data_IF_942272277714
#
_entry.id   IF_942272277714
#
_cell.length_a   1.000
_cell.length_b   1.000
_cell.length_c   1.000
_cell.angle_alpha   90.00
_cell.angle_beta   90.00
_cell.angle_gamma   90.00
#
_symmetry.space_group_name_H-M   'P 1'
#
loop_
_entity.id
_entity.type
_entity.pdbx_description
1 polymer ?
#
# COMPACT_ATOMS: atom_id res chain seq x y z
N UNK A 1 -20.90 -2.42 23.46
CA UNK A 1 -20.37 -3.43 22.82
C UNK A 1 -19.01 -3.19 22.21
N UNK A 2 -18.02 -3.87 21.99
CA UNK A 2 -16.36 -3.17 21.84
C UNK A 2 -16.75 -3.69 20.08
N UNK A 3 -16.17 -2.01 19.74
CA UNK A 3 -16.09 -1.58 18.57
C UNK A 3 -15.55 -2.72 16.96
N UNK A 4 -15.98 -3.77 16.80
CA UNK A 4 -15.44 -4.96 16.41
C UNK A 4 -14.34 -4.26 15.24
N UNK A 5 -14.88 -3.39 14.58
CA UNK A 5 -13.44 -3.09 13.10
C UNK A 5 -13.45 -1.49 13.21
N UNK A 6 -12.16 -1.19 13.49
CA UNK A 6 -11.85 0.34 13.08
C UNK A 6 -11.82 0.44 11.96
N UNK A 7 -12.33 1.40 11.52
CA UNK A 7 -12.97 2.12 9.76
C UNK A 7 -12.60 3.59 9.64
N UNK A 8 -11.42 4.32 9.01
CA UNK A 8 -11.46 5.46 8.20
C UNK A 8 -11.65 5.55 7.35
N UNK A 9 -13.09 5.59 6.80
CA UNK A 9 -13.91 5.93 5.21
C UNK A 9 -13.76 7.13 4.71
N UNK A 10 -13.43 7.99 5.61
CA UNK A 10 -13.22 9.82 4.97
C UNK A 10 -12.07 9.77 3.73
N UNK A 11 -11.03 8.57 3.94
CA UNK A 11 -10.10 8.57 3.23
C UNK A 11 -10.29 7.22 1.42
N UNK A 12 -11.38 6.89 2.20
CA UNK A 12 -11.77 5.66 1.05
C UNK A 12 -11.03 4.42 0.55
N UNK A 13 -9.41 4.52 0.89
CA UNK A 13 -8.49 4.02 0.54
C UNK A 13 -9.13 2.96 2.03
N UNK A 14 -9.15 2.78 2.79
CA UNK A 14 -9.37 1.36 4.00
C UNK A 14 -10.16 0.95 3.42
N UNK A 15 -11.24 1.17 3.02
CA UNK A 15 -12.44 0.28 2.62
C UNK A 15 -12.11 0.12 1.51
N UNK A 16 -11.73 0.56 0.59
CA UNK A 16 -11.35 -0.15 -0.52
C UNK A 16 -10.42 -1.66 -0.75
N UNK A 17 -9.73 -1.99 0.30
CA UNK A 17 -9.27 -3.06 0.81
C UNK A 17 -9.86 -4.19 1.69
N UNK A 18 -11.16 -3.98 1.74
CA UNK A 18 -12.64 -4.43 2.01
C UNK A 18 -12.17 -5.49 0.46
N UNK A 19 -13.94 -4.54 -0.33
CA UNK A 19 -13.62 -5.10 -1.51
C UNK A 19 -13.15 -5.47 -2.61
N UNK A 20 -11.52 -5.22 -2.43
CA UNK A 20 -10.71 -5.51 -3.44
C UNK A 20 -10.29 -7.26 -2.89
N UNK A 21 -10.34 -7.18 -1.37
CA UNK A 21 -9.80 -8.88 -0.93
C UNK A 21 -11.46 -9.27 -1.45
N UNK A 22 -12.45 -9.16 -0.97
CA UNK A 22 -13.36 -9.86 -1.40
C UNK A 22 -13.39 -10.18 -2.95
N UNK A 23 -13.25 -9.19 -4.08
CA UNK A 23 -13.10 -9.35 -5.16
C UNK A 23 -12.01 -10.23 -5.48
N UNK A 24 -10.95 -10.84 -4.82
CA UNK A 24 -10.03 -11.34 -5.49
C UNK A 24 -10.62 -12.92 -4.73
N UNK A 25 -11.52 -12.84 -3.30
CA UNK A 25 -11.69 -14.18 -2.88
C UNK A 25 -12.96 -14.66 -4.00
N UNK A 26 -13.46 -13.67 -4.31
CA UNK A 26 -14.84 -14.37 -4.97
C UNK A 26 -14.65 -14.76 -6.46
N UNK A 27 -13.16 -14.40 -7.09
CA UNK A 27 -12.91 -14.18 -8.31
C UNK A 27 -11.42 -14.50 -8.30
N UNK A 28 -10.66 -14.77 -8.06
CA UNK A 28 -9.63 -15.00 -7.83
C UNK A 28 -8.69 -14.05 -8.93
N UNK A 29 -7.38 -14.56 -9.21
CA UNK A 29 -6.60 -13.38 -9.89
C UNK A 29 -7.33 -13.44 -11.55
N UNK A 30 -7.81 -14.23 -11.79
CA UNK A 30 -8.41 -14.24 -13.59
C UNK A 30 -9.42 -13.52 -13.61
N UNK A 31 -10.47 -13.11 -12.53
CA UNK A 31 -11.12 -12.67 -12.56
C UNK A 31 -11.24 -10.76 -12.75
N UNK A 32 -9.96 -10.85 -12.39
CA UNK A 32 -9.05 -9.34 -12.25
C UNK A 32 -8.07 -9.32 -13.56
N UNK A 33 -7.62 -10.27 -14.12
CA UNK A 33 -6.32 -9.98 -15.40
C UNK A 33 -7.72 -9.54 -16.64
N UNK A 34 -9.24 -10.73 -16.55
CA UNK A 34 -10.07 -10.42 -17.19
C UNK A 34 -10.81 -9.39 -17.46
N UNK A 35 -10.98 -8.56 -16.43
CA UNK A 35 -11.49 -7.13 -16.53
C UNK A 35 -10.59 -6.47 -16.57
N UNK A 36 -9.38 -6.33 -16.14
CA UNK A 36 -7.69 -5.56 -16.89
C UNK A 36 -7.66 -5.53 -18.19
N UNK A 37 -7.49 -6.73 -18.68
CA UNK A 37 -7.71 -6.84 -20.06
C UNK A 37 -8.55 -6.55 -21.23
N UNK A 38 -9.88 -6.59 -20.37
CA UNK A 38 -10.69 -6.23 -20.95
C UNK A 38 -11.85 -7.36 -22.10
N UNK A 39 -11.00 -8.67 -21.52
CA UNK A 39 -11.72 -9.74 -22.07
C UNK A 39 -12.89 -10.23 -20.63
N UNK A 40 -13.16 -9.53 -19.88
CA UNK A 40 -14.13 -9.51 -18.61
C UNK A 40 -14.35 -7.84 -18.42
N UNK A 41 -15.28 -8.00 -17.65
CA UNK A 41 -15.89 -6.35 -17.11
C UNK A 41 -15.78 -6.41 -15.60
N UNK A 42 -15.47 -5.55 -15.19
CA UNK A 42 -15.87 -4.96 -13.46
C UNK A 42 -17.19 -4.90 -13.00
N UNK A 43 -18.75 -5.21 -13.97
CA UNK A 43 -19.90 -5.66 -14.02
C UNK A 43 -19.64 -7.08 -13.65
N UNK A 44 -18.97 -8.13 -14.11
CA UNK A 44 -19.23 -9.56 -13.70
C UNK A 44 -19.25 -10.38 -12.34
N UNK A 45 -19.29 -10.86 -11.91
CA UNK A 45 -20.60 -11.75 -10.83
C UNK A 45 -19.04 -11.60 -10.08
N UNK A 46 -17.90 -11.89 -9.78
CA UNK A 46 -17.19 -11.68 -9.02
C UNK A 46 -17.15 -10.39 -7.77
N UNK A 47 -17.36 -9.12 -8.60
CA UNK A 47 -17.27 -7.96 -8.42
C UNK A 47 -18.68 -7.16 -7.54
N UNK A 48 -19.54 -7.88 -8.20
CA UNK A 48 -20.70 -7.31 -7.61
C UNK A 48 -21.16 -8.55 -6.34
N UNK A 49 -20.44 -9.17 -6.00
CA UNK A 49 -20.69 -10.26 -5.19
C UNK A 49 -20.21 -9.18 -4.30
N UNK A 50 -18.37 -9.07 -4.39
CA UNK A 50 -17.32 -8.35 -3.40
C UNK A 50 -18.26 -7.37 -3.31
N UNK A 51 -19.03 -5.93 -3.62
CA UNK A 51 -20.18 -5.46 -3.33
C UNK A 51 -21.56 -5.45 -2.15
N UNK A 52 -21.73 -6.79 -2.65
CA UNK A 52 -22.88 -7.82 -1.73
C UNK A 52 -22.51 -8.03 -0.43
N UNK A 53 -21.47 -8.27 -0.25
CA UNK A 53 -20.33 -9.04 0.78
C UNK A 53 -19.68 -7.60 1.32
N UNK A 54 -19.81 -6.30 0.87
CA UNK A 54 -19.15 -5.50 2.01
C UNK A 54 -20.37 -5.13 1.93
N UNK A 55 -21.37 -4.84 1.49
CA UNK A 55 -22.94 -4.46 2.27
C UNK A 55 -23.85 -4.76 3.24
N UNK A 56 -23.39 -6.20 3.25
CA UNK A 56 -23.67 -7.41 4.22
C UNK A 56 -22.59 -7.27 5.89
N UNK A 57 -21.55 -6.96 5.81
CA UNK A 57 -20.89 -6.29 6.36
C UNK A 57 -21.11 -4.59 6.99
N UNK A 58 -21.35 -4.10 6.64
CA UNK A 58 -21.53 -2.65 6.53
C UNK A 58 -23.24 -2.88 7.30
N UNK A 59 -24.45 -3.22 7.05
CA UNK A 59 -25.38 -3.67 7.36
C UNK A 59 -25.41 -4.23 8.87
N UNK A 60 -24.47 -5.04 9.44
CA UNK A 60 -24.17 -5.18 10.31
C UNK A 60 -23.20 -3.82 11.82
N UNK A 61 -23.27 -2.86 10.73
CA UNK A 61 -22.90 -1.44 11.65
C UNK A 61 -21.90 -1.81 12.47
N UNK A 62 -20.49 -2.57 11.99
CA UNK A 62 -19.31 -3.09 12.91
C UNK A 62 -18.10 -1.46 13.02
N UNK A 63 -18.53 -0.90 12.46
CA UNK A 63 -17.58 0.65 12.85
C UNK A 63 -17.48 1.57 13.57
N UNK A 64 -16.59 2.35 14.00
CA UNK A 64 -17.01 3.50 14.97
C UNK A 64 -18.30 4.44 14.16
N UNK A 65 -18.72 5.25 15.15
CA UNK A 65 -19.57 6.32 14.78
C UNK A 65 -18.71 7.68 14.07
N UNK A 66 -19.31 7.49 12.72
CA UNK A 66 -19.44 8.48 12.10
C UNK A 66 -18.27 8.05 11.13
N UNK A 67 -17.93 6.73 10.96
CA UNK A 67 -16.58 6.13 10.37
C UNK A 67 -16.46 6.30 8.90
N UNK A 68 -17.64 7.15 8.43
CA UNK A 68 -17.65 8.01 6.67
C UNK A 68 -17.02 8.92 7.12
N UNK A 69 -16.67 9.75 7.83
CA UNK A 69 -15.71 11.09 7.71
C UNK A 69 -14.47 11.19 8.66
N UNK A 70 -14.46 9.66 8.99
CA UNK A 70 -13.21 9.66 10.25
C UNK A 70 -11.65 9.30 8.98
N UNK A 71 -11.04 10.18 8.82
CA UNK A 71 -9.33 9.69 8.24
C UNK A 71 -8.71 8.30 8.62
N UNK A 72 -7.57 8.04 8.07
CA UNK A 72 -6.89 6.80 8.46
C UNK A 72 -6.39 7.37 9.91
N UNK A 73 -5.72 8.67 10.00
CA UNK A 73 -5.35 8.83 11.11
C UNK A 73 -6.25 8.60 12.13
N UNK A 74 -7.21 8.88 12.08
CA UNK A 74 -8.35 8.48 13.05
C UNK A 74 -8.62 7.17 13.49
N UNK A 75 -8.26 6.54 12.33
CA UNK A 75 -9.00 5.05 12.37
C UNK A 75 -7.83 4.29 13.26
N UNK A 76 -6.61 4.59 12.78
CA UNK A 76 -4.71 4.28 13.46
C UNK A 76 -5.06 4.39 15.25
N UNK A 77 -5.30 5.60 15.33
CA UNK A 77 -5.88 6.25 16.74
C UNK A 77 -6.58 5.13 17.59
N UNK A 78 -7.74 5.28 17.16
CA UNK A 78 -9.06 4.22 17.57
C UNK A 78 -8.53 3.08 17.92
N UNK A 79 -8.02 2.54 16.90
CA UNK A 79 -7.33 0.85 16.89
C UNK A 79 -5.95 0.67 17.90
N UNK A 80 -5.45 1.73 17.90
CA UNK A 80 -3.44 2.14 18.48
C UNK A 80 -4.18 2.28 20.27
N UNK A 81 -5.42 3.03 20.63
CA UNK A 81 -6.14 2.77 21.80
C UNK A 81 -6.87 1.88 22.42
N UNK A 82 -6.58 0.77 21.22
CA UNK A 82 -7.31 -0.32 21.72
C UNK A 82 -9.32 0.21 21.94
N UNK A 83 -9.90 0.78 21.31
CA UNK A 83 -11.52 1.15 21.63
C UNK A 83 -11.97 0.35 20.07
N UNK A 84 -11.26 -0.71 19.43
CA UNK A 84 -11.08 -1.14 17.91
C UNK A 84 -10.90 -2.88 18.45
N UNK A 85 -11.64 -3.85 17.91
CA UNK A 85 -10.95 -4.98 17.95
C UNK A 85 -10.57 -5.55 17.14
N UNK A 86 -10.37 -4.98 15.57
CA UNK A 86 -9.64 -5.31 14.57
C UNK A 86 -9.33 -4.03 13.71
N UNK A 87 -8.99 -4.10 12.81
CA UNK A 87 -8.49 -3.41 11.61
C UNK A 87 -7.73 -4.10 10.27
N UNK A 88 -8.42 -3.69 9.16
CA UNK A 88 -7.58 -4.45 7.95
C UNK A 88 -6.86 -3.16 7.44
N UNK A 89 -5.58 -3.69 7.75
CA UNK A 89 -4.75 -3.14 7.05
C UNK A 89 -3.49 -3.50 6.52
N UNK A 90 -2.00 -2.81 6.31
CA UNK A 90 -1.12 -3.44 5.70
C UNK A 90 0.06 -3.63 6.54
N UNK A 91 1.05 -3.83 6.23
CA UNK A 91 2.30 -3.88 7.37
C UNK A 91 2.05 -2.80 8.16
N UNK A 92 2.49 -1.55 7.68
CA UNK A 92 2.73 -0.51 8.40
C UNK A 92 1.57 -0.11 9.48
N UNK A 93 0.44 -0.85 9.78
CA UNK A 93 -0.65 -0.63 10.23
C UNK A 93 -0.59 -0.39 11.89
N UNK A 94 0.37 -1.63 12.30
CA UNK A 94 0.74 -1.52 13.95
C UNK A 94 1.63 -0.04 13.90
N UNK A 95 2.69 0.18 13.34
CA UNK A 95 3.31 1.20 13.84
C UNK A 95 2.74 2.23 13.45
N UNK A 96 1.93 3.04 12.64
CA UNK A 96 0.88 4.16 12.58
C UNK A 96 0.19 3.71 13.99
N UNK A 97 -0.80 2.77 13.97
CA UNK A 97 -1.28 2.92 15.63
C UNK A 97 -0.92 3.22 16.48
N UNK A 98 0.38 2.65 16.48
CA UNK A 98 0.82 3.03 18.20
C UNK A 98 1.63 4.76 17.97
N UNK A 99 2.13 4.82 17.07
CA UNK A 99 2.31 6.58 16.64
C UNK A 99 1.32 7.28 16.76
N UNK A 100 0.07 6.98 16.44
CA UNK A 100 -1.03 7.94 16.51
C UNK A 100 -1.68 7.73 18.38
N UNK A 101 -1.69 6.92 18.99
CA UNK A 101 -2.02 6.08 20.27
C UNK A 101 -1.75 7.25 20.83
N UNK A 102 -2.28 7.23 22.36
CA UNK A 102 -1.73 7.92 23.61
C UNK A 102 -0.48 7.56 24.18
N UNK A 103 -0.48 6.24 24.47
CA UNK A 103 0.87 6.25 24.90
C UNK A 103 1.68 5.30 24.29
N UNK A 104 1.95 5.64 22.53
CA UNK A 104 3.05 5.78 21.48
C UNK A 104 3.22 4.36 21.49
N UNK A 105 2.28 3.36 21.53
CA UNK A 105 2.54 2.00 21.63
C UNK A 105 0.89 1.05 20.70
N UNK A 106 1.32 0.21 19.92
CA UNK A 106 0.41 -0.23 19.52
C UNK A 106 -0.18 -1.23 20.39
N UNK A 107 -1.33 -2.03 20.01
CA UNK A 107 -1.97 -3.09 21.39
C UNK A 107 -0.70 -4.17 21.79
N UNK A 108 -0.75 -4.57 22.57
CA UNK A 108 0.37 -5.25 22.87
C UNK A 108 0.19 -7.05 22.08
N UNK A 109 -0.94 -7.05 22.50
CA UNK A 109 -1.52 -8.69 22.14
C UNK A 109 -1.86 -8.49 20.77
N UNK A 110 -1.17 -8.64 19.84
CA UNK A 110 -1.97 -8.40 18.27
C UNK A 110 -1.72 -9.50 17.23
N UNK A 111 -2.53 -10.34 16.56
CA UNK A 111 -1.94 -11.23 15.76
C UNK A 111 -2.44 -10.55 14.13
N UNK A 112 -2.19 -11.09 13.49
CA UNK A 112 -2.42 -10.91 12.01
C UNK A 112 -2.71 -11.63 11.14
N UNK A 113 -4.11 -11.53 10.62
CA UNK A 113 -4.69 -13.04 9.87
C UNK A 113 -4.52 -12.79 8.39
N UNK A 114 -4.37 -13.64 8.29
CA UNK A 114 -5.17 -13.75 6.14
C UNK A 114 -6.45 -13.56 5.91
N UNK A 115 -7.24 -12.29 4.55
CA UNK A 115 -8.44 -12.03 4.57
C UNK A 115 -9.27 -13.48 4.74
N UNK A 116 -10.10 -13.27 5.78
CA UNK A 116 -10.34 -14.89 5.10
C UNK A 116 -11.20 -15.80 3.86
N UNK A 117 -11.12 -16.70 3.66
CA UNK A 117 -11.95 -17.35 2.79
C UNK A 117 -13.61 -17.15 2.40
N UNK A 118 -13.91 -17.01 1.00
CA UNK A 118 -15.33 -16.59 0.66
C UNK A 118 -15.67 -18.04 -0.03
N UNK A 119 -16.50 -18.70 0.81
CA UNK A 119 -17.15 -20.18 1.08
C UNK A 119 -17.72 -20.06 -0.81
N UNK A 120 -17.29 -20.75 -1.72
CA UNK A 120 -17.59 -21.11 -2.56
C UNK A 120 -17.09 -19.97 -4.44
N UNK A 121 -16.39 -19.01 -3.39
CA UNK A 121 -15.53 -18.67 -4.58
C UNK A 121 -13.96 -19.04 -5.45
N UNK A 122 -13.83 -18.20 -6.20
CA UNK A 122 -12.79 -19.16 -7.05
C UNK A 122 -11.29 -18.35 -6.63
N UNK A 123 -11.05 -17.37 -5.65
CA UNK A 123 -9.75 -16.92 -5.61
C UNK A 123 -9.21 -18.03 -4.36
N UNK A 124 -8.06 -17.79 -5.02
CA UNK A 124 -6.99 -19.22 -3.41
C UNK A 124 -6.90 -18.47 -2.17
N UNK A 125 -6.87 -19.06 -1.24
CA UNK A 125 -6.99 -18.85 0.61
C UNK A 125 -5.28 -17.98 0.39
N UNK A 126 -4.35 -18.51 -0.11
CA UNK A 126 -3.38 -17.90 -0.45
C UNK A 126 -2.96 -16.62 -1.43
N UNK A 127 -3.72 -16.52 -1.54
CA UNK A 127 -3.95 -15.02 -2.77
C UNK A 127 -3.83 -13.38 -1.60
N UNK A 128 -3.36 -12.81 -1.72
CA UNK A 128 -2.77 -11.38 -1.12
C UNK A 128 -3.16 -10.35 -1.38
N UNK A 129 -3.74 -9.44 -0.91
CA UNK A 129 -3.63 -8.23 -1.28
C UNK A 129 -2.58 -7.16 -0.72
N UNK A 130 -1.54 -6.59 -1.59
CA UNK A 130 -0.22 -6.34 -0.97
C UNK A 130 0.33 -4.98 -1.57
N UNK A 131 1.09 -4.52 -0.67
CA UNK A 131 1.95 -3.84 -1.81
C UNK A 131 3.31 -3.16 -0.53
N UNK A 132 4.06 -2.09 -1.21
CA UNK A 132 5.29 -1.58 -1.09
C UNK A 132 5.48 -0.85 -0.59
N UNK A 133 6.08 0.13 0.26
CA UNK A 133 6.78 1.40 0.19
C UNK A 133 7.76 1.68 -0.91
N UNK A 134 8.14 2.60 -1.70
CA UNK A 134 9.25 2.93 -2.25
C UNK A 134 9.51 4.18 -2.78
N UNK A 135 10.65 4.58 -3.14
CA UNK A 135 10.82 5.83 -3.84
C UNK A 135 11.17 5.66 -5.51
N UNK A 136 10.37 6.81 -6.18
CA UNK A 136 10.67 6.54 -7.56
C UNK A 136 11.72 8.12 -8.15
N UNK A 137 12.52 7.80 -8.87
CA UNK A 137 13.43 8.97 -9.32
C UNK A 137 12.31 9.93 -10.61
N UNK A 138 12.34 11.38 -10.64
CA UNK A 138 11.91 12.28 -11.34
C UNK A 138 12.65 12.27 -12.36
N UNK A 139 11.98 12.74 -13.82
CA UNK A 139 13.11 12.57 -15.24
C UNK A 139 13.95 13.32 -14.51
N UNK A 140 13.85 14.83 -14.33
CA UNK A 140 14.87 16.03 -14.23
C UNK A 140 16.14 15.25 -12.76
N UNK A 141 15.82 14.59 -12.26
CA UNK A 141 16.57 14.12 -11.39
C UNK A 141 18.23 14.11 -11.04
N UNK A 142 18.70 14.69 -10.43
CA UNK A 142 20.44 14.70 -10.70
C UNK A 142 20.84 13.52 -10.30
N UNK A 143 22.44 13.01 -11.00
CA UNK A 143 22.84 11.72 -10.95
C UNK A 143 23.06 11.51 -9.51
N UNK A 144 22.80 12.24 -8.72
CA UNK A 144 23.18 12.05 -6.81
C UNK A 144 21.82 11.36 -6.31
N UNK A 145 20.56 11.89 -7.27
CA UNK A 145 19.64 10.95 -6.35
C UNK A 145 19.50 9.58 -6.50
N UNK A 146 20.23 8.93 -7.42
CA UNK A 146 20.08 7.25 -7.42
C UNK A 146 21.04 6.66 -6.73
N UNK A 147 22.18 7.56 -6.12
CA UNK A 147 23.15 7.55 -5.73
C UNK A 147 22.63 7.35 -3.99
N UNK A 148 21.81 8.21 -3.40
CA UNK A 148 21.12 8.58 -1.94
C UNK A 148 19.79 7.49 -2.12
N UNK A 149 19.06 7.07 -3.16
CA UNK A 149 18.28 6.22 -3.16
C UNK A 149 19.14 4.96 -3.00
N UNK A 150 20.39 4.55 -3.70
CA UNK A 150 21.17 3.20 -3.15
C UNK A 150 21.59 3.35 -1.71
N UNK A 151 21.69 4.68 -1.26
CA UNK A 151 21.82 4.56 0.50
C UNK A 151 20.74 4.33 1.45
N UNK A 152 19.66 4.81 1.01
CA UNK A 152 18.23 5.01 1.62
C UNK A 152 17.85 3.30 1.70
N UNK A 153 18.21 2.63 0.29
CA UNK A 153 17.77 0.95 0.61
C UNK A 153 19.16 0.21 0.78
N UNK A 154 19.93 0.90 1.22
CA UNK A 154 21.09 -0.15 2.26
C UNK A 154 20.88 -0.90 3.69
N UNK A 155 21.31 -2.11 3.46
CA UNK A 155 20.96 -2.47 4.80
C UNK A 155 21.15 -1.96 6.40
N UNK A 156 22.01 -0.84 6.00
CA UNK A 156 22.47 0.12 7.30
C UNK A 156 20.92 0.85 7.31
N UNK A 157 20.64 1.33 6.64
CA UNK A 157 19.46 2.09 6.56
C UNK A 157 18.30 1.28 6.61
N UNK A 158 17.93 0.52 5.73
CA UNK A 158 16.63 -0.28 5.96
C UNK A 158 16.48 -1.43 7.50
N UNK A 159 18.03 -1.52 8.34
CA UNK A 159 17.93 -1.49 9.66
C UNK A 159 17.21 -0.46 10.77
N UNK A 160 17.64 1.00 10.05
CA UNK A 160 17.20 1.90 10.91
C UNK A 160 15.84 2.42 10.83
N UNK A 161 14.88 2.02 9.66
CA UNK A 161 13.91 1.95 9.29
C UNK A 161 12.94 0.60 9.96
N UNK A 162 13.04 -0.34 9.89
CA UNK A 162 13.05 -1.51 10.77
C UNK A 162 12.82 -1.08 12.38
N UNK A 163 13.68 -0.30 13.03
CA UNK A 163 13.16 -0.04 14.28
C UNK A 163 12.60 1.48 14.08
N UNK A 164 11.98 1.19 13.76
CA UNK A 164 10.78 2.20 13.64
C UNK A 164 9.52 1.72 13.14
N UNK A 165 9.39 0.45 13.15
CA UNK A 165 8.45 -0.13 13.06
C UNK A 165 7.78 -0.27 10.85
N UNK A 166 8.97 0.36 10.47
CA UNK A 166 9.17 0.13 9.05
C UNK A 166 9.36 -0.77 8.17
N UNK A 167 9.02 -2.01 8.28
CA UNK A 167 9.47 -3.50 8.16
C UNK A 167 8.32 -4.57 7.66
N UNK A 168 8.05 -5.15 6.70
CA UNK A 168 9.56 -6.07 6.35
C UNK A 168 10.13 -5.13 5.30
N UNK A 169 11.15 -5.18 5.77
CA UNK A 169 12.04 -4.35 4.80
C UNK A 169 12.53 -5.81 3.40
N UNK A 170 12.96 -4.65 2.52
CA UNK A 170 13.26 -5.39 0.82
C UNK A 170 14.31 -6.08 1.00
N UNK A 171 15.86 -5.56 1.29
CA UNK A 171 16.95 -5.99 1.36
C UNK A 171 17.13 -7.56 1.54
N UNK A 172 18.11 -8.07 1.21
CA UNK A 172 18.60 -9.69 1.90
C UNK A 172 19.12 -9.38 3.05
N UNK A 173 18.94 -10.61 4.18
CA UNK A 173 19.57 -10.72 4.66
C UNK A 173 19.86 -10.19 6.47
N UNK A 174 18.34 -9.37 6.57
CA UNK A 174 17.80 -8.98 7.40
C UNK A 174 16.60 -9.53 8.14
N UNK A 175 16.00 -10.28 7.90
CA UNK A 175 14.80 -11.03 8.34
C UNK A 175 15.32 -11.09 9.95
N UNK A 176 16.33 -11.79 10.48
CA UNK A 176 16.43 -12.61 11.48
C UNK A 176 17.03 -11.10 12.96
N UNK A 177 16.75 -10.03 12.12
CA UNK A 177 17.35 -8.69 12.94
C UNK A 177 16.11 -7.63 12.89
N UNK A 178 15.38 -7.67 12.38
CA UNK A 178 13.88 -6.65 11.77
C UNK A 178 12.89 -6.96 11.86
N UNK A 179 12.60 -8.44 11.80
CA UNK A 179 11.27 -8.99 12.25
C UNK A 179 11.45 -9.83 13.37
N UNK A 180 10.68 -8.98 14.92
CA UNK A 180 10.73 -8.98 16.11
C UNK A 180 9.57 -9.90 16.55
N UNK A 181 8.02 -9.60 15.83
CA UNK A 181 6.84 -10.11 16.39
C UNK A 181 6.35 -11.54 15.27
N UNK A 182 5.49 -12.16 15.66
CA UNK A 182 4.74 -13.76 15.02
C UNK A 182 4.12 -13.10 13.85
N UNK A 183 3.46 -11.60 14.29
CA UNK A 183 2.26 -11.38 12.92
C UNK A 183 3.19 -10.80 12.16
N UNK A 184 4.29 -9.92 12.16
CA UNK A 184 5.39 -9.66 11.11
C UNK A 184 6.08 -10.79 10.14
N UNK A 185 6.34 -11.93 10.70
CA UNK A 185 6.96 -13.05 10.47
C UNK A 185 5.56 -14.07 9.26
N UNK A 186 4.45 -13.82 9.87
CA UNK A 186 2.87 -14.53 9.55
C UNK A 186 2.54 -13.60 8.08
N UNK A 187 2.78 -12.17 7.90
CA UNK A 187 3.00 -11.02 6.34
C UNK A 187 3.82 -11.89 5.88
N UNK A 188 5.24 -11.85 6.30
CA UNK A 188 6.35 -12.28 5.25
C UNK A 188 5.96 -13.53 4.91
N UNK A 189 5.51 -14.65 5.70
CA UNK A 189 4.89 -15.52 5.48
C UNK A 189 3.87 -16.00 4.30
N UNK A 190 2.66 -15.18 4.07
CA UNK A 190 1.86 -15.09 3.40
C UNK A 190 2.32 -14.45 1.99
N UNK A 191 3.12 -13.24 2.38
CA UNK A 191 3.86 -12.44 0.91
C UNK A 191 4.29 -13.40 0.16
N UNK A 192 5.53 -14.29 1.01
CA UNK A 192 6.37 -15.17 -0.09
C UNK A 192 5.80 -16.08 -0.62
N UNK A 193 4.70 -16.79 -0.24
CA UNK A 193 4.18 -17.97 -0.31
C UNK A 193 2.86 -17.89 -1.19
N UNK A 194 2.19 -16.62 -1.69
CA UNK A 194 1.07 -16.13 -2.03
C UNK A 194 0.77 -16.91 -3.64
N UNK A 195 -0.04 -17.42 -3.92
CA UNK A 195 -0.05 -17.82 -5.41
C UNK A 195 -0.15 -16.38 -6.51
N UNK A 196 -1.28 -15.57 -5.73
CA UNK A 196 -1.31 -14.60 -6.70
C UNK A 196 -1.15 -13.27 -5.56
N UNK A 197 -0.54 -12.41 -6.01
CA UNK A 197 -0.40 -10.88 -5.33
C UNK A 197 -1.14 -9.86 -6.01
N UNK A 198 -1.79 -9.18 -5.42
CA UNK A 198 -2.41 -7.94 -6.00
C UNK A 198 -1.85 -6.50 -5.54
N UNK A 199 -1.22 -5.81 -6.18
CA UNK A 199 -1.20 -4.55 -5.75
C UNK A 199 -2.61 -4.11 -5.63
N UNK A 200 -2.60 -2.86 -4.48
CA UNK A 200 -4.01 -2.40 -4.29
C UNK A 200 -4.53 -1.59 -5.65
N UNK A 201 -5.90 -1.47 -5.90
CA UNK A 201 -6.78 -1.20 -6.98
C UNK A 201 -6.18 0.18 -7.70
N UNK A 202 -6.02 0.71 -6.45
CA UNK A 202 -6.22 2.24 -6.30
C UNK A 202 -4.45 2.85 -6.89
N UNK A 203 -4.21 2.11 -6.87
CA UNK A 203 -2.29 1.65 -7.46
C UNK A 203 -1.51 1.51 -8.41
N UNK A 204 -2.39 0.36 -8.56
CA UNK A 204 -2.19 -0.38 -10.11
C UNK A 204 -2.78 -0.18 -10.87
N UNK A 205 -4.29 0.24 -11.07
CA UNK A 205 -5.31 0.48 -11.87
C UNK A 205 -4.54 2.32 -12.48
N UNK A 206 -5.26 2.81 -13.83
CA UNK A 206 -4.87 4.20 -14.16
C UNK A 206 -5.44 5.13 -12.78
N UNK A 207 -5.26 6.12 -12.16
CA UNK A 207 -5.21 6.94 -11.47
C UNK A 207 -6.67 7.46 -11.50
N UNK A 208 -7.62 7.53 -12.48
CA UNK A 208 -9.08 8.07 -12.77
C UNK A 208 -9.61 6.47 -12.49
N UNK A 209 -9.45 5.25 -12.64
CA UNK A 209 -10.53 4.13 -12.41
C UNK A 209 -9.78 4.19 -11.01
N UNK A 210 -8.97 3.94 -10.04
CA UNK A 210 -8.21 4.08 -9.24
C UNK A 210 -9.10 4.75 -7.81
N UNK A 211 -9.44 5.76 -8.03
CA UNK A 211 -10.32 7.01 -7.71
C UNK A 211 -11.92 6.67 -8.05
N UNK A 212 -12.08 5.80 -9.09
CA UNK A 212 -13.43 5.67 -8.96
C UNK A 212 -13.54 4.23 -8.17
N UNK A 213 -13.03 3.51 -8.13
CA UNK A 213 -13.08 2.45 -7.10
C UNK A 213 -13.09 2.66 -5.83
N UNK A 214 -12.36 3.69 -5.09
CA UNK A 214 -12.27 4.51 -3.78
C UNK A 214 -13.38 5.09 -3.51
N UNK A 215 -14.19 5.73 -4.67
CA UNK A 215 -15.74 6.43 -4.27
C UNK A 215 -16.52 5.41 -4.63
N UNK A 216 -16.50 4.19 -5.30
CA UNK A 216 -17.57 3.44 -5.30
C UNK A 216 -17.78 2.43 -4.25
N UNK A 217 -16.84 2.46 -3.48
CA UNK A 217 -16.45 1.35 -2.27
C UNK A 217 -17.32 2.48 -1.12
N UNK A 218 -16.82 3.49 -1.24
CA UNK A 218 -17.75 4.39 0.01
C UNK A 218 -18.94 4.77 -0.49
N UNK A 219 -19.32 4.64 -1.31
CA UNK A 219 -20.90 4.54 -1.89
C UNK A 219 -21.78 3.44 -1.03
N UNK A 220 -20.54 2.31 -1.61
CA UNK A 220 -21.64 0.85 -0.90
C UNK A 220 -21.43 1.13 0.84
N UNK A 221 -20.58 1.48 1.69
CA UNK A 221 -20.66 1.57 3.08
C UNK A 221 -21.43 2.45 2.82
N UNK A 222 -21.81 3.89 2.68
CA UNK A 222 -22.48 4.69 2.94
C UNK A 222 -23.99 4.40 2.60
N UNK A 223 -24.57 3.11 2.22
CA UNK A 223 -25.46 2.82 1.12
C UNK A 223 -26.05 4.02 -0.04
N UNK A 224 -25.12 4.75 -0.40
CA UNK A 224 -25.65 5.47 -1.39
C UNK A 224 -25.68 4.66 -2.70
N UNK A 225 -24.84 3.64 -3.28
CA UNK A 225 -25.10 3.01 -4.69
C UNK A 225 -25.45 1.61 -3.90
N UNK A 226 -26.02 0.81 -4.72
CA UNK A 226 -26.18 -0.89 -4.79
C UNK A 226 -24.64 -1.49 -4.91
N UNK A 227 -24.82 -2.64 -5.10
CA UNK A 227 -23.31 -3.34 -5.92
C UNK A 227 -22.96 -3.21 -7.02
N UNK A 228 -23.92 -3.31 -8.18
CA UNK A 228 -24.48 -3.52 -9.03
C UNK A 228 -23.96 -1.81 -9.82
N UNK A 229 -24.64 -0.80 -9.31
CA UNK A 229 -24.72 0.89 -9.85
C UNK A 229 -22.88 0.84 -9.33
N UNK A 230 -22.40 0.39 -8.41
CA UNK A 230 -20.70 0.77 -7.38
C UNK A 230 -19.74 -0.12 -9.02
N UNK A 231 -20.31 -1.39 -9.39
CA UNK A 231 -19.73 -2.05 -10.54
C UNK A 231 -19.71 -1.62 -11.75
N UNK A 232 -21.14 -1.00 -11.93
CA UNK A 232 -20.94 -0.03 -13.04
C UNK A 232 -19.95 1.47 -13.27
N UNK A 233 -20.26 1.56 -12.05
CA UNK A 233 -19.33 3.19 -12.05
C UNK A 233 -17.86 2.85 -12.51
N UNK A 234 -17.38 1.69 -11.47
CA UNK A 234 -15.85 1.33 -12.32
C UNK A 234 -15.65 1.04 -13.33
N UNK A 235 -16.56 0.45 -13.87
CA UNK A 235 -16.52 -0.04 -15.23
C UNK A 235 -16.89 0.74 -16.36
N UNK A 236 -17.70 1.77 -16.03
CA UNK A 236 -17.64 3.07 -17.00
C UNK A 236 -16.52 3.60 -17.46
N UNK A 237 -15.87 4.35 -16.01
CA UNK A 237 -14.27 4.55 -15.70
C UNK A 237 -13.33 3.90 -16.64
N UNK A 238 -13.20 2.73 -15.74
CA UNK A 238 -12.20 1.41 -16.67
C UNK A 238 -12.51 1.03 -18.58
N UNK A 239 -13.50 1.45 -18.54
CA UNK A 239 -14.01 1.29 -19.98
C UNK A 239 -13.14 2.34 -21.18
N UNK A 240 -12.98 3.30 -20.61
CA UNK A 240 -12.64 4.74 -21.11
C UNK A 240 -10.92 4.87 -20.98
N UNK A 241 -10.56 4.38 -19.85
CA UNK A 241 -9.03 4.57 -19.54
C UNK A 241 -8.08 3.05 -19.77
N UNK A 242 -8.29 2.32 -19.80
CA UNK A 242 -7.99 0.90 -20.35
C UNK A 242 -8.25 0.77 -21.62
N UNK A 243 -8.91 1.24 -22.54
CA UNK A 243 -9.26 1.01 -24.10
C UNK A 243 -8.38 2.00 -24.48
N UNK A 244 -8.15 3.16 -23.96
CA UNK A 244 -7.41 3.77 -24.75
C UNK A 244 -5.95 3.48 -24.47
N UNK A 245 -5.20 3.11 -23.34
CA UNK A 245 -3.85 2.35 -23.39
C UNK A 245 -3.59 1.89 -24.40
N UNK A 246 -4.46 0.66 -24.71
CA UNK A 246 -4.63 -0.58 -25.49
C UNK A 246 -4.56 0.28 -26.98
N UNK A 247 -4.84 1.56 -27.48
CA UNK A 247 -4.69 1.81 -28.36
C UNK A 247 -3.10 2.57 -28.63
N UNK A 248 -2.61 3.46 -27.33
CA UNK A 248 -1.45 3.86 -27.21
C UNK A 248 -0.39 3.01 -27.90
N UNK A 249 -0.48 1.63 -26.56
CA UNK A 249 0.29 0.87 -26.81
C UNK A 249 0.55 -0.29 -28.62
N UNK A 250 -0.38 0.13 -29.15
CA UNK A 250 -0.36 -0.23 -30.40
C UNK A 250 0.48 0.41 -31.42
N UNK A 251 0.49 2.01 -31.07
CA UNK A 251 0.66 2.88 -31.88
C UNK A 251 2.38 3.26 -31.51
N UNK A 252 3.09 2.98 -30.08
CA UNK A 252 4.36 3.18 -29.41
C UNK A 252 5.13 1.76 -30.47
N UNK A 253 4.95 0.85 -31.30
CA UNK A 253 5.35 -0.48 -32.12
C UNK A 253 6.17 0.32 -32.85
N UNK A 254 5.58 1.58 -33.34
CA UNK A 254 6.10 2.08 -34.87
C UNK A 254 7.60 3.18 -34.75
N UNK A 255 8.20 3.64 -33.66
CA UNK A 255 9.24 3.99 -33.44
C UNK A 255 10.68 3.59 -32.47
N UNK A 256 11.36 2.70 -32.88
CA UNK A 256 13.01 3.12 -31.82
C UNK A 256 13.77 3.51 -33.07
N UNK A 257 14.18 4.21 -32.59
CA UNK A 257 15.86 4.30 -32.70
C UNK A 257 16.50 5.20 -32.32
N UNK A 258 17.75 4.51 -31.45
CA UNK A 258 19.26 5.38 -31.05
C UNK A 258 19.01 6.01 -29.49
N UNK A 259 19.43 5.05 -28.36
CA UNK A 259 19.82 5.99 -26.93
C UNK A 259 21.77 5.55 -27.52
N UNK A 260 22.81 6.37 -26.93
CA UNK A 260 24.26 6.21 -27.05
C UNK A 260 24.56 5.76 -25.51
N UNK A 261 25.22 4.58 -25.86
CA UNK A 261 26.47 4.49 -24.05
C UNK A 261 27.02 5.38 -23.66
N UNK A 262 26.56 6.20 -22.26
CA UNK A 262 27.32 6.92 -21.57
C UNK A 262 27.92 5.93 -20.18
N UNK A 263 29.21 5.26 -19.96
CA UNK A 263 30.10 4.55 -18.83
C UNK A 263 29.63 5.42 -17.32
N UNK A 264 29.67 4.73 -16.47
CA UNK A 264 28.96 5.17 -14.84
C UNK A 264 30.26 5.38 -14.67
N UNK A 265 30.17 6.39 -13.75
CA UNK A 265 31.65 6.95 -12.65
C UNK A 265 31.85 6.87 -11.37
N UNK A 266 32.64 6.22 -11.24
CA UNK A 266 33.07 5.83 -9.97
C UNK A 266 32.55 7.04 -8.59
N UNK A 267 32.41 7.34 -7.39
CA UNK A 267 31.72 8.11 -6.17
C UNK A 267 33.03 8.99 -5.53
N UNK A 268 33.91 9.58 -6.86
CA UNK A 268 34.34 10.74 -6.18
C UNK A 268 34.85 11.86 -7.14
N UNK A 269 33.61 12.29 -7.44
CA UNK A 269 33.59 13.83 -7.55
C UNK A 269 32.13 14.12 -7.66
N UNK A 270 31.13 14.13 -7.23
CA UNK A 270 29.78 14.39 -7.86
C UNK A 270 29.56 16.07 -8.01
N UNK A 271 28.87 16.41 -8.94
CA UNK A 271 28.87 17.82 -9.01
C UNK A 271 27.97 18.54 -8.16
N UNK A 272 27.93 19.70 -7.44
CA UNK A 272 26.96 20.39 -6.64
C UNK A 272 25.85 19.94 -6.94
N UNK A 273 24.97 19.28 -6.32
CA UNK A 273 23.41 19.07 -6.75
C UNK A 273 22.23 18.96 -5.19
N UNK A 274 21.19 19.34 -5.88
CA UNK A 274 19.81 19.74 -4.53
C UNK A 274 18.68 18.55 -4.89
N UNK A 275 18.39 17.61 -4.32
CA UNK A 275 17.53 16.79 -4.20
C UNK A 275 16.12 17.32 -3.36
N UNK A 276 15.13 17.47 -4.50
CA UNK A 276 13.91 17.65 -3.85
C UNK A 276 13.17 16.06 -3.22
N UNK A 277 13.21 15.85 -1.84
CA UNK A 277 12.55 14.71 -1.51
C UNK A 277 11.84 14.77 -0.89
N UNK A 278 10.46 14.02 -1.65
CA UNK A 278 9.37 13.90 -0.46
C UNK A 278 8.24 12.53 -0.53
N UNK A 279 8.00 12.52 0.33
CA UNK A 279 7.35 11.52 1.40
C UNK A 279 6.34 11.76 2.18
N UNK A 280 5.76 10.52 2.97
CA UNK A 280 4.76 10.24 3.39
C UNK A 280 4.62 10.14 5.22
N UNK A 281 5.73 9.84 5.09
CA UNK A 281 6.13 9.22 6.99
C UNK A 281 5.94 10.87 7.96
N UNK A 282 4.65 10.66 8.11
CA UNK A 282 3.90 11.86 9.10
C UNK A 282 4.36 11.93 11.05
N UNK A 283 4.38 10.06 10.97
CA UNK A 283 4.98 9.87 12.33
C UNK A 283 6.56 10.67 12.84
N UNK A 284 6.23 11.16 14.23
CA UNK A 284 7.40 11.53 14.29
C UNK A 284 8.88 10.88 14.42
N UNK A 285 8.86 9.57 15.02
CA UNK A 285 9.58 8.71 15.06
C UNK A 285 10.14 8.20 13.09
N UNK A 286 9.15 8.09 12.70
CA UNK A 286 9.69 8.02 11.16
C UNK A 286 10.03 9.03 10.11
N UNK A 287 9.57 10.41 10.25
CA UNK A 287 10.22 11.20 10.10
C UNK A 287 11.41 11.48 10.23
N UNK A 288 11.44 11.39 12.07
CA UNK A 288 12.84 11.70 12.40
C UNK A 288 14.45 11.06 11.32
N UNK A 289 14.18 9.30 11.61
CA UNK A 289 14.63 8.44 11.01
C UNK A 289 15.17 8.91 9.19
N UNK A 290 14.10 9.31 8.66
CA UNK A 290 14.17 9.89 7.58
C UNK A 290 15.23 11.02 7.13
N UNK A 291 15.04 11.96 8.39
CA UNK A 291 15.61 13.51 8.19
C UNK A 291 17.32 13.03 8.74
N UNK A 292 16.86 12.01 9.49
CA UNK A 292 18.91 11.34 10.19
C UNK A 292 18.98 10.93 8.93
N UNK A 293 19.01 10.03 7.95
CA UNK A 293 19.57 8.99 6.87
C UNK A 293 19.81 10.18 6.41
N UNK A 294 18.93 11.22 5.74
CA UNK A 294 19.30 12.50 4.98
C UNK A 294 20.41 13.11 5.57
N UNK A 295 20.78 13.43 6.50
CA UNK A 295 21.66 14.24 7.39
C UNK A 295 23.10 13.31 7.25
N UNK A 296 23.17 12.03 7.51
CA UNK A 296 23.97 11.65 7.06
C UNK A 296 24.56 10.86 6.09
N UNK A 297 23.55 10.93 5.15
CA UNK A 297 24.26 11.14 3.46
C UNK A 297 24.86 12.67 3.43
N UNK A 298 24.16 13.89 3.49
CA UNK A 298 24.11 15.15 3.32
C UNK A 298 25.64 15.30 3.95
N UNK A 299 26.35 14.56 4.62
CA UNK A 299 27.71 14.37 5.80
C UNK A 299 28.99 13.92 5.19
N UNK A 300 28.62 12.86 4.16
CA UNK A 300 29.32 11.73 3.41
C UNK A 300 29.74 12.64 2.10
N UNK A 301 28.52 13.44 1.54
CA UNK A 301 28.47 14.01 0.65
C UNK A 301 28.38 15.46 0.80
N UNK A 302 29.20 16.39 0.57
CA UNK A 302 28.98 17.50 1.43
C UNK A 302 28.55 18.75 0.15
N UNK A 303 28.74 18.24 -0.66
CA UNK A 303 28.57 19.21 -2.13
C UNK A 303 26.92 18.20 -2.24
N UNK A 304 26.35 17.75 -1.89
CA UNK A 304 24.51 17.37 -2.03
C UNK A 304 24.16 18.16 -0.73
N UNK A 305 22.97 18.34 -1.44
CA UNK A 305 21.85 19.29 -0.53
C UNK A 305 20.12 18.61 -0.59
N UNK A 306 19.57 18.01 0.85
CA UNK A 306 18.77 17.58 0.35
C UNK A 306 17.56 18.08 1.42
N UNK A 307 16.37 18.32 0.79
CA UNK A 307 15.16 19.05 0.57
C UNK A 307 13.77 18.21 0.61
N UNK A 308 14.07 17.95 1.97
CA UNK A 308 12.59 16.77 2.79
C UNK A 308 11.38 17.78 2.17
N UNK A 309 10.55 17.62 1.67
CA UNK A 309 8.83 17.57 2.07
C UNK A 309 7.98 16.81 2.36
N UNK A 310 7.55 16.79 3.72
CA UNK A 310 7.01 15.93 4.29
C UNK A 310 5.28 15.99 3.79
N UNK A 311 4.51 15.40 3.14
CA UNK A 311 2.89 15.48 3.38
C UNK A 311 1.73 14.00 3.95
N UNK A 312 1.25 14.88 4.73
CA UNK A 312 -0.21 13.22 4.48
C UNK A 312 -0.37 12.73 3.30
N UNK A 313 -0.42 11.19 3.51
CA UNK A 313 -0.91 10.49 2.12
C UNK A 313 -1.70 11.20 1.11
N UNK A 314 -2.81 11.56 1.44
CA UNK A 314 -3.73 12.44 0.66
C UNK A 314 -3.21 13.73 -0.05
N UNK A 315 -2.98 14.29 0.94
CA UNK A 315 -2.60 15.39 0.60
C UNK A 315 -1.56 15.43 -0.59
N UNK A 316 -0.48 14.26 -0.34
CA UNK A 316 0.98 14.24 -1.18
C UNK A 316 0.47 13.82 -2.85
N UNK A 317 -0.78 12.92 -2.18
CA UNK A 317 -0.97 12.31 -4.02
C UNK A 317 -1.74 13.39 -4.52
N UNK A 318 -2.94 13.88 -4.10
CA UNK A 318 -3.20 15.85 -4.62
C UNK A 318 -2.04 16.47 -5.21
N UNK A 319 -0.97 16.74 -4.36
CA UNK A 319 -0.32 17.44 -4.51
C UNK A 319 1.00 16.92 -5.62
N UNK A 320 1.28 15.81 -5.75
CA UNK A 320 2.23 14.92 -6.45
C UNK A 320 1.64 15.30 -8.03
N UNK A 321 0.35 14.27 -7.86
CA UNK A 321 -0.49 14.69 -9.51
C UNK A 321 -0.30 16.24 -9.99
N UNK A 322 -0.21 17.53 -9.23
CA UNK A 322 -0.68 18.86 -9.68
C UNK A 322 0.85 18.91 -10.23
N UNK A 323 2.04 18.56 -9.12
CA UNK A 323 3.56 19.37 -9.75
C UNK A 323 3.87 17.89 -11.30
N UNK A 324 3.46 17.23 -11.24
CA UNK A 324 4.06 16.07 -12.05
C UNK A 324 2.97 16.57 -13.14
N UNK A 325 1.91 17.35 -13.61
CA UNK A 325 1.01 17.61 -14.86
C UNK A 325 1.71 18.74 -15.16
N UNK A 326 2.36 19.74 -13.78
CA UNK A 326 3.25 21.03 -14.72
C UNK A 326 4.83 20.82 -15.10
N UNK A 327 4.86 19.00 -15.21
CA UNK A 327 6.27 18.97 -15.84
C UNK A 327 7.43 19.34 -14.98
N UNK A 328 7.14 19.36 -13.32
CA UNK A 328 7.80 19.45 -12.43
C UNK A 328 8.60 18.26 -11.56
N UNK A 329 8.00 17.25 -11.86
CA UNK A 329 8.58 15.94 -10.98
C UNK A 329 9.66 16.14 -9.76
N UNK A 330 9.08 15.80 -8.52
CA UNK A 330 10.21 15.98 -7.33
C UNK A 330 11.39 14.83 -7.73
N UNK A 331 12.85 15.56 -7.35
CA UNK A 331 13.61 14.67 -7.69
C UNK A 331 14.01 13.22 -7.06
N UNK A 332 13.33 13.10 -5.68
CA UNK A 332 13.07 11.50 -5.51
C UNK A 332 11.80 11.80 -4.54
N UNK A 333 10.51 10.98 -5.01
CA UNK A 333 9.56 11.04 -4.48
C UNK A 333 8.84 9.46 -3.95
N UNK A 334 7.91 9.44 -2.88
CA UNK A 334 7.41 8.25 -2.55
C UNK A 334 6.39 7.64 -3.86
N UNK A 335 6.64 6.44 -3.89
CA UNK A 335 5.57 5.28 -4.70
C UNK A 335 5.15 4.42 -3.95
N UNK A 336 4.18 3.46 -4.61
CA UNK A 336 3.61 2.51 -4.51
C UNK A 336 3.86 1.67 -5.26
N UNK A 337 4.68 1.86 -6.73
CA UNK A 337 4.45 0.74 -7.83
C UNK A 337 3.76 0.96 -8.88
N UNK A 338 3.30 0.33 -9.46
CA UNK A 338 2.24 0.36 -10.43
C UNK A 338 1.47 1.08 -11.41
N UNK A 339 0.34 0.91 -11.56
CA UNK A 339 0.16 1.54 -12.74
C UNK A 339 -0.05 3.35 -12.46
N UNK A 340 0.05 3.89 -11.70
CA UNK A 340 0.25 5.39 -11.03
C UNK A 340 1.69 5.83 -11.66
N UNK A 341 2.72 5.15 -11.30
CA UNK A 341 4.16 5.34 -11.67
C UNK A 341 4.08 4.96 -12.91
N UNK A 342 3.35 3.83 -13.55
CA UNK A 342 3.62 3.20 -15.20
C UNK A 342 3.28 4.25 -15.64
N UNK A 343 2.17 5.38 -15.36
CA UNK A 343 1.68 6.53 -16.02
C UNK A 343 2.50 7.66 -15.84
N UNK A 344 3.16 7.85 -15.53
CA UNK A 344 4.44 8.92 -15.04
C UNK A 344 5.46 8.64 -16.04
N UNK A 345 5.63 7.26 -16.37
CA UNK A 345 6.47 6.81 -16.93
C UNK A 345 6.39 7.12 -18.53
N UNK A 346 5.26 6.83 -18.65
CA UNK A 346 4.67 7.07 -20.23
C UNK A 346 4.77 8.15 -20.60
N UNK A 347 4.15 9.21 -19.52
CA UNK A 347 4.01 10.79 -19.70
C UNK A 347 5.97 11.69 -19.67
N UNK A 348 6.93 10.01 -19.12
CA UNK A 348 8.33 10.90 -19.62
C UNK A 348 8.90 11.64 -18.23
N UNK A 349 8.18 11.28 -17.11
CA UNK A 349 7.89 12.31 -15.80
C UNK A 349 8.77 11.51 -14.69
N UNK A 350 9.46 10.50 -15.08
CA UNK A 350 10.53 9.61 -14.47
C UNK A 350 11.46 9.19 -15.31
N UNK A 351 12.86 9.29 -14.37
CA UNK A 351 14.26 9.07 -15.08
C UNK A 351 13.82 7.11 -15.14
N UNK A 352 14.33 6.33 -16.20
CA UNK A 352 15.17 4.63 -16.10
C UNK A 352 16.50 4.88 -15.39
N UNK A 353 16.01 3.83 -14.29
CA UNK A 353 17.01 3.26 -13.64
C UNK A 353 17.37 2.09 -13.33
N UNK A 354 16.94 1.50 -14.94
CA UNK A 354 17.58 0.07 -15.04
C UNK A 354 19.31 -0.30 -15.10
N UNK A 355 19.64 0.73 -15.63
CA UNK A 355 21.45 0.37 -15.85
C UNK A 355 21.92 0.67 -14.77
N UNK A 356 21.33 1.49 -13.17
CA UNK A 356 22.21 1.39 -12.03
C UNK A 356 21.40 -0.15 -11.12
N UNK A 357 20.73 -0.50 -11.80
CA UNK A 357 20.10 -1.90 -11.15
C UNK A 357 20.93 -2.85 -11.32
N UNK A 358 21.59 -3.05 -12.68
CA UNK A 358 22.30 -3.97 -13.21
C UNK A 358 23.67 -4.55 -12.26
N UNK A 359 23.48 -4.67 -11.00
CA UNK A 359 24.37 -5.23 -10.25
C UNK A 359 24.19 -5.62 -8.93
N UNK A 360 25.43 -5.36 -8.02
CA UNK A 360 25.05 -5.73 -6.79
C UNK A 360 23.57 -4.88 -6.07
N UNK A 361 23.31 -3.76 -6.42
CA UNK A 361 21.99 -3.06 -5.68
C UNK A 361 21.01 -3.68 -6.60
N UNK A 362 20.47 -4.32 -7.45
CA UNK A 362 19.55 -4.58 -8.02
C UNK A 362 19.59 -6.16 -7.35
N UNK A 363 21.04 -7.51 -7.28
CA UNK A 363 20.79 -7.96 -6.46
C UNK A 363 20.80 -8.27 -5.30
N UNK A 364 20.21 -6.89 -4.63
CA UNK A 364 20.24 -6.70 -2.68
C UNK A 364 19.34 -7.44 -2.33
N UNK A 365 18.00 -6.81 -3.22
CA UNK A 365 16.70 -7.07 -2.83
C UNK A 365 16.32 -8.59 -2.88
N UNK A 366 15.44 -8.98 -1.90
CA UNK A 366 14.89 -10.33 -1.20
C UNK A 366 14.02 -10.92 -2.05
N UNK A 367 12.92 -9.99 -2.71
CA UNK A 367 11.68 -10.20 -3.47
C UNK A 367 11.88 -9.66 -4.99
N UNK A 368 11.65 -10.15 -5.92
CA UNK A 368 12.16 -9.41 -7.77
C UNK A 368 10.85 -9.29 -7.73
N UNK A 369 9.82 -9.66 -6.85
CA UNK A 369 8.30 -9.40 -7.44
C UNK A 369 7.88 -8.31 -6.60
N UNK A 370 8.64 -7.44 -5.46
CA UNK A 370 8.55 -6.09 -5.09
C UNK A 370 8.89 -5.41 -6.02
N UNK A 371 10.36 -5.94 -6.16
CA UNK A 371 11.21 -4.71 -7.50
C UNK A 371 10.57 -4.21 -9.06
N UNK A 372 9.53 -5.42 -9.56
CA UNK A 372 8.94 -5.60 -10.78
C UNK A 372 7.66 -4.54 -10.58
N UNK A 373 7.21 -4.06 -9.19
CA UNK A 373 5.81 -3.05 -9.03
C UNK A 373 6.94 -1.46 -9.51
N UNK A 374 7.75 -1.61 -9.29
CA UNK A 374 8.40 -0.08 -9.78
C UNK A 374 8.61 -0.50 -10.84
N UNK A 375 9.00 -0.91 -11.57
CA UNK A 375 9.15 -0.84 -13.31
C UNK A 375 8.04 -1.41 -14.25
N UNK A 376 8.09 -1.24 -15.65
CA UNK A 376 7.35 -1.40 -17.02
C UNK A 376 8.31 -1.87 -18.26
N UNK A 377 7.53 -2.41 -18.42
CA UNK A 377 8.27 -2.85 -20.23
C UNK A 377 9.79 -3.07 -20.05
N UNK A 378 10.39 -3.87 -19.14
CA UNK A 378 12.20 -4.06 -18.81
C UNK A 378 12.54 -2.83 -18.06
N UNK A 379 11.82 -1.52 -18.19
CA UNK A 379 12.49 -0.45 -17.52
C UNK A 379 12.24 -0.18 -16.16
N UNK A 380 12.97 0.19 -14.58
CA UNK A 380 12.60 0.53 -13.32
C UNK A 380 12.94 1.94 -13.33
N UNK A 381 11.53 2.68 -12.74
CA UNK A 381 11.23 4.30 -12.17
C UNK A 381 11.74 4.44 -10.64
N UNK A 382 11.95 3.03 -9.99
CA UNK A 382 12.03 3.21 -8.48
C UNK A 382 12.48 1.92 -7.77
N UNK A 383 12.63 2.07 -6.59
CA UNK A 383 12.80 0.59 -5.48
C UNK A 383 12.25 0.81 -4.28
N UNK A 384 11.33 -0.37 -4.18
CA UNK A 384 10.62 -0.56 -2.86
C UNK A 384 11.95 -0.43 -1.91
N UNK A 385 10.88 -0.07 -0.88
CA UNK A 385 11.69 0.19 0.97
C UNK A 385 11.19 -0.67 1.68
N UNK A 386 9.85 -0.88 1.99
CA UNK A 386 9.20 -2.02 2.49
C UNK A 386 7.66 -2.55 1.85
N UNK A 387 7.82 -3.72 1.82
CA UNK A 387 6.73 -4.82 0.85
C UNK A 387 5.84 -5.73 2.11
N UNK A 388 4.71 -5.58 1.68
CA UNK A 388 3.81 -6.72 2.86
C UNK A 388 2.67 -7.14 2.26
N UNK A 389 1.88 -7.20 3.41
CA UNK A 389 0.13 -7.90 2.89
C UNK A 389 -0.80 -7.16 3.98
N UNK A 390 -1.73 -7.05 3.28
CA UNK A 390 -2.54 -6.06 4.00
C UNK A 390 -3.52 -7.77 4.84
N UNK A 391 -3.49 -7.13 5.86
CA UNK A 391 -4.67 -8.40 6.72
C UNK A 391 -5.11 -8.11 7.99
N UNK A 392 -5.99 -8.66 8.63
CA UNK A 392 -7.13 -8.71 9.56
C UNK A 392 -6.08 -8.59 10.90
N UNK A 393 -5.22 -7.38 11.12
CA UNK A 393 -5.01 -7.49 12.66
C UNK A 393 -6.00 -7.33 13.61
N UNK A 394 -6.05 -8.52 14.67
CA UNK A 394 -7.16 -8.37 15.86
C UNK A 394 -5.79 -8.26 17.13
N UNK A 395 -6.68 -7.40 17.99
CA UNK A 395 -6.75 -6.86 19.00
C UNK A 395 -7.00 -8.12 20.31
N UNK A 396 -5.99 -9.41 20.42
CA UNK A 396 -6.53 -10.54 21.23
C UNK A 396 -7.01 -10.59 22.58
N UNK A 397 -6.48 -9.39 23.44
CA UNK A 397 -7.42 -9.00 24.48
C UNK A 397 -8.77 -8.82 24.62
N UNK A 398 -9.01 -7.97 23.49
CA UNK A 398 -11.00 -7.53 23.32
C UNK A 398 -11.61 -9.11 22.67
N UNK A 399 -11.21 -9.79 21.80
CA UNK A 399 -11.27 -10.85 21.81
C UNK A 399 -11.79 -11.95 23.07
N UNK A 400 -10.58 -11.65 23.81
CA UNK A 400 -10.93 -12.43 25.22
C UNK A 400 -12.26 -12.34 26.06
N UNK A 401 -11.87 -11.03 26.27
CA UNK A 401 -13.07 -10.39 26.63
C UNK A 401 -14.56 -10.62 26.28
N UNK A 402 -14.38 -10.74 25.33
CA UNK A 402 -16.20 -11.01 24.04
C UNK A 402 -15.99 -12.17 24.58
N UNK A 403 -15.34 -13.12 24.97
CA UNK A 403 -15.16 -14.75 25.03
C UNK A 403 -14.89 -15.74 23.83
N UNK A 404 -13.97 -14.84 22.70
CA UNK A 404 -13.85 -15.59 21.85
C UNK A 404 -11.68 -15.83 22.09
N UNK A 405 -11.64 -16.84 21.56
CA UNK A 405 -10.12 -17.06 21.48
C UNK A 405 -9.18 -16.55 20.88
N UNK A 406 -9.23 -15.30 20.50
CA UNK A 406 -8.71 -14.84 19.17
C UNK A 406 -7.74 -14.95 18.20
N UNK A 407 -8.81 -16.53 17.92
CA UNK A 407 -8.13 -17.30 16.49
C UNK A 407 -8.67 -16.20 15.78
N UNK A 408 -7.75 -16.65 14.00
CA UNK A 408 -8.10 -15.94 12.81
C UNK A 408 -9.24 -16.33 12.15
N UNK A 409 -10.41 -15.47 11.99
CA UNK A 409 -11.48 -16.01 11.13
C UNK A 409 -11.27 -16.88 9.86
N UNK A 410 -11.92 -18.38 9.63
CA UNK A 410 -11.20 -19.07 8.45
C UNK A 410 -12.05 -18.61 7.38
N UNK A 411 -13.64 -17.85 7.59
CA UNK A 411 -14.25 -17.97 6.39
C UNK A 411 -14.82 -16.36 6.92
N UNK A 412 -15.33 -16.00 5.24
CA UNK A 412 -16.22 -14.86 6.08
C UNK A 412 -17.14 -14.83 6.79
N UNK A 413 -17.90 -15.53 6.95
CA UNK A 413 -18.93 -15.82 7.66
C UNK A 413 -18.62 -16.31 9.23
N UNK A 414 -17.98 -16.33 9.25
CA UNK A 414 -16.74 -16.76 11.00
C UNK A 414 -16.44 -15.28 11.50
N UNK A 415 -16.03 -14.54 10.23
CA UNK A 415 -15.67 -13.05 10.71
C UNK A 415 -16.68 -12.29 10.92
N UNK A 416 -18.16 -12.40 10.05
CA UNK A 416 -19.42 -12.18 10.65
C UNK A 416 -20.08 -12.30 12.06
N UNK A 417 -19.76 -13.42 11.97
CA UNK A 417 -20.33 -14.19 13.66
C UNK A 417 -19.32 -13.30 14.69
N UNK A 418 -17.81 -13.33 14.35
CA UNK A 418 -16.90 -12.65 15.38
C UNK A 418 -17.60 -11.37 15.66
N UNK A 419 -18.12 -10.47 14.47
CA UNK A 419 -18.23 -9.58 14.54
C UNK A 419 -19.19 -9.00 15.52
N UNK A 420 -20.27 -9.89 15.03
CA UNK A 420 -21.67 -9.73 16.06
C UNK A 420 -21.32 -10.10 17.50
N UNK A 421 -20.44 -10.87 17.58
CA UNK A 421 -20.60 -11.45 19.32
C UNK A 421 -19.65 -10.26 19.83
N UNK A 422 -18.72 -9.69 18.87
CA UNK A 422 -18.35 -7.91 19.71
C UNK A 422 -18.95 -7.17 20.09
N UNK A 423 -20.40 -7.45 19.17
CA UNK A 423 -20.44 -6.02 19.42
C UNK A 423 -21.95 -6.13 20.51
N UNK A 424 -22.14 -8.14 20.58
CA UNK A 424 -23.13 -8.14 21.64
C UNK A 424 -22.73 -8.17 22.93
N UNK A 425 -21.05 -8.26 23.05
CA UNK A 425 -20.38 -8.46 24.34
C UNK A 425 -20.72 -7.01 25.20
N UNK A 426 -21.52 -6.22 25.03
CA UNK A 426 -21.70 -4.71 25.66
C UNK A 426 -20.80 -4.25 26.42
N UNK A 427 -19.66 -4.78 26.04
CA UNK A 427 -18.32 -4.27 26.69
C UNK A 427 -17.76 -2.30 26.00
N UNK A 428 -17.64 -1.62 26.81
CA UNK A 428 -17.22 -0.62 26.30
C UNK A 428 -15.82 -0.86 26.92
N UNK A 429 -14.74 -0.75 25.62
CA UNK A 429 -13.27 -1.01 25.97
C UNK A 429 -12.91 0.20 26.85
N UNK A 430 -11.93 0.13 27.38
CA UNK A 430 -11.40 1.09 29.02
C UNK A 430 -10.43 2.05 27.58
N UNK A 431 -10.63 3.03 27.36
CA UNK A 431 -10.02 4.23 26.76
C UNK A 431 -8.72 4.66 27.74
N UNK A 432 -7.66 4.64 27.60
CA UNK A 432 -6.56 5.02 28.73
C UNK A 432 -6.11 6.37 28.21
N UNK A 433 -6.75 6.87 29.04
CA UNK A 433 -6.38 8.93 28.58
C UNK A 433 -5.31 8.99 29.30
#
# INVERSE_FOLDING_TARGET
GITPISLGEGDKWPGHFWWVYLAIREGGQQAFLDAYSRQGSFTDEPFVKAGEKLAELAALEPFPEGYLGLTYTDESAIFGNGEAAMELMGQWGPAVAGGNSEDGEAPANLVWCPFPVVEGGAGDPSDVLGGGEGFAVGANAPDATVDFLQFLTSQDSQRQTAAVGMSPVTVKGLDEDTIDSEWQQEIVNARNNAAYFQLYYDQFLPPAVGGTVNDAVEQIFAGAATPEEAAAQIEDSASFELEGTSREAAAAEVESDVVQDEEAAGAEDMEPATIRWWHISTQEDQAAVWQKLADDYMAEHPNVTIEITVLENEAFKQRLTTVMQSGDPPDLFQSWGGGVLWQFADAGLVRDISPELEGEWGDSFAAQSALELYGQDGAYYGVPWSWGAVGIFQNVDLFEQAGLDGSCPATYDDLLANVQTLKDAGITPISLG
#
